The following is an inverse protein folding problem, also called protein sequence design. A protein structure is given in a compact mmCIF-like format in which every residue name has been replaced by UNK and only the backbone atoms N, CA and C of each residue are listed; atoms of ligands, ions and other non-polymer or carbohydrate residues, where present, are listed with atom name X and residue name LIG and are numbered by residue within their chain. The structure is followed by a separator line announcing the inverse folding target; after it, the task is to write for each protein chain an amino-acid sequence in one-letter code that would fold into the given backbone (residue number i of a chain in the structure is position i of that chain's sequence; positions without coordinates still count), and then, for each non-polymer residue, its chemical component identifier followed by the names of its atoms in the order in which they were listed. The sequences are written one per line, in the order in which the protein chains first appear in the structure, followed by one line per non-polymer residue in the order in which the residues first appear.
data_IF_067500589600
#
_entry.id   IF_067500589600
#
_cell.length_a   1.000
_cell.length_b   1.000
_cell.length_c   1.000
_cell.angle_alpha   90.00
_cell.angle_beta   90.00
_cell.angle_gamma   90.00
#
_symmetry.space_group_name_H-M   'P 1'
#
loop_
_entity.id
_entity.type
_entity.pdbx_description
1 polymer ?
#
# COMPACT_ATOMS: atom_id res chain seq x y z
N UNK A 1 -36.94 -13.45 -14.54
CA UNK A 1 -36.80 -13.66 -12.97
C UNK A 1 -35.74 -14.43 -12.45
N UNK A 2 -34.85 -13.78 -12.63
CA UNK A 2 -32.95 -13.63 -12.95
C UNK A 2 -32.45 -13.17 -11.48
N UNK A 3 -32.69 -11.74 -11.13
CA UNK A 3 -32.23 -11.41 -9.83
C UNK A 3 -32.32 -12.24 -9.01
N UNK A 4 -33.09 -12.50 -8.59
CA UNK A 4 -33.49 -13.57 -7.14
C UNK A 4 -32.33 -15.14 -7.10
N UNK A 5 -31.98 -15.28 -8.92
CA UNK A 5 -30.82 -16.60 -8.93
C UNK A 5 -29.54 -16.60 -8.93
N UNK A 6 -29.44 -14.77 -9.34
CA UNK A 6 -27.74 -14.19 -9.53
C UNK A 6 -27.36 -13.71 -7.55
N UNK A 7 -28.07 -13.69 -6.98
CA UNK A 7 -28.11 -12.99 -5.45
C UNK A 7 -27.98 -14.46 -4.45
N UNK A 8 -28.22 -15.11 -5.21
CA UNK A 8 -28.01 -16.39 -4.47
C UNK A 8 -27.09 -17.45 -4.72
N UNK A 9 -26.44 -17.18 -6.08
CA UNK A 9 -25.14 -17.42 -6.95
C UNK A 9 -24.20 -16.86 -5.79
N UNK A 10 -24.21 -15.49 -5.99
CA UNK A 10 -23.25 -14.53 -4.84
C UNK A 10 -23.10 -15.11 -3.57
N UNK A 11 -24.30 -15.49 -2.80
CA UNK A 11 -23.94 -16.00 -1.44
C UNK A 11 -23.36 -17.42 -1.27
N UNK A 12 -23.94 -18.27 -2.41
CA UNK A 12 -23.18 -19.41 -1.87
C UNK A 12 -21.13 -19.49 -2.88
N UNK A 13 -21.04 -18.34 -3.72
CA UNK A 13 -19.57 -18.16 -3.56
C UNK A 13 -19.11 -17.32 -2.28
N UNK A 14 -19.73 -15.99 -1.85
CA UNK A 14 -19.01 -16.08 -0.54
C UNK A 14 -18.73 -17.17 0.26
N UNK A 15 -19.83 -17.89 0.60
CA UNK A 15 -20.08 -19.12 1.38
C UNK A 15 -18.68 -20.13 1.15
N UNK A 16 -18.73 -20.14 0.11
CA UNK A 16 -17.27 -20.85 -0.21
C UNK A 16 -15.87 -20.36 -0.24
N UNK A 17 -15.90 -18.63 -0.33
CA UNK A 17 -14.70 -18.28 -0.04
C UNK A 17 -14.76 -17.89 1.43
N UNK A 18 -15.65 -17.83 2.12
CA UNK A 18 -15.26 -18.12 3.71
C UNK A 18 -14.76 -19.56 4.19
N UNK A 19 -15.67 -20.74 3.94
CA UNK A 19 -14.81 -21.99 4.03
C UNK A 19 -13.58 -22.04 3.57
N UNK A 20 -12.84 -21.06 2.66
CA UNK A 20 -11.56 -21.61 2.02
C UNK A 20 -10.74 -20.78 2.64
N UNK A 21 -10.75 -19.25 2.92
CA UNK A 21 -10.19 -18.15 3.99
C UNK A 21 -10.61 -17.63 5.72
N UNK A 22 -11.68 -18.92 5.41
CA UNK A 22 -12.28 -18.21 6.94
C UNK A 22 -12.75 -16.73 6.71
N UNK A 23 -13.00 -15.94 8.09
CA UNK A 23 -13.56 -14.71 8.68
C UNK A 23 -12.18 -13.38 8.25
N UNK A 24 -12.85 -12.33 8.25
CA UNK A 24 -11.89 -10.87 7.85
C UNK A 24 -11.88 -11.13 9.57
N UNK A 25 -10.30 -10.70 9.87
CA UNK A 25 -10.06 -9.88 11.75
C UNK A 25 -10.25 -8.79 12.03
N UNK A 26 -10.52 -8.26 13.08
CA UNK A 26 -11.15 -7.02 13.08
C UNK A 26 -9.81 -5.63 11.99
N UNK A 27 -11.08 -5.30 11.94
CA UNK A 27 -9.88 -3.80 10.91
C UNK A 27 -9.01 -3.15 11.85
N UNK A 28 -7.53 -2.77 12.07
CA UNK A 28 -7.17 -2.04 12.66
C UNK A 28 -7.17 -0.57 12.75
N UNK A 29 -7.23 0.26 13.29
CA UNK A 29 -7.63 1.86 13.51
C UNK A 29 -6.23 2.08 12.78
N UNK A 30 -6.39 3.38 12.00
CA UNK A 30 -5.45 3.81 11.13
C UNK A 30 -4.37 4.35 11.97
N UNK A 31 -4.83 4.99 13.26
CA UNK A 31 -3.69 5.33 14.21
C UNK A 31 -2.60 4.53 14.52
N UNK A 32 -3.34 2.80 14.70
CA UNK A 32 -2.42 1.70 14.91
C UNK A 32 -1.32 1.39 13.71
N UNK A 33 -1.47 1.71 12.94
CA UNK A 33 -0.60 1.99 11.32
C UNK A 33 0.60 2.27 10.82
N UNK A 34 0.56 3.63 11.93
CA UNK A 34 1.42 4.71 11.93
C UNK A 34 2.32 4.44 13.24
N UNK A 35 3.57 4.74 12.77
CA UNK A 35 4.50 5.44 14.21
C UNK A 35 4.89 5.99 13.95
N UNK A 36 5.13 7.21 15.17
CA UNK A 36 5.73 8.29 15.56
C UNK A 36 7.21 8.00 15.76
N UNK A 37 8.26 8.78 14.26
CA UNK A 37 9.60 8.61 14.19
C UNK A 37 10.35 9.72 14.45
N UNK A 38 10.88 10.52 15.53
CA UNK A 38 11.79 11.46 15.49
C UNK A 38 12.72 11.58 13.60
N UNK A 39 12.71 13.22 13.10
CA UNK A 39 13.29 13.76 12.24
C UNK A 39 14.84 13.22 12.70
N UNK A 40 15.19 12.55 11.58
CA UNK A 40 17.05 13.33 11.84
C UNK A 40 17.65 14.45 11.06
N UNK A 41 18.75 14.71 11.35
CA UNK A 41 19.13 15.93 10.60
C UNK A 41 19.23 15.98 9.14
N UNK A 42 18.69 15.89 8.15
CA UNK A 42 19.07 15.99 7.14
C UNK A 42 20.58 15.89 6.26
N UNK A 43 21.05 14.96 5.38
CA UNK A 43 22.16 14.59 5.08
C UNK A 43 22.98 16.47 4.36
N UNK A 44 23.34 16.88 4.34
CA UNK A 44 24.00 18.36 3.73
C UNK A 44 24.18 18.02 1.99
N UNK A 45 24.82 16.83 2.11
CA UNK A 45 25.24 16.49 0.78
C UNK A 45 23.91 16.39 -0.65
N UNK A 46 23.06 15.74 -0.05
CA UNK A 46 21.66 16.03 -0.91
C UNK A 46 20.90 17.15 -1.56
N UNK A 47 21.48 18.02 -1.15
CA UNK A 47 21.69 19.38 -1.16
C UNK A 47 22.17 20.60 -1.60
N UNK A 48 23.29 20.25 -1.60
CA UNK A 48 24.34 20.38 -2.42
C UNK A 48 24.15 20.81 -4.21
N UNK A 49 24.46 21.48 -4.09
CA UNK A 49 24.04 21.60 -5.60
C UNK A 49 25.89 21.69 -6.09
N UNK A 50 26.11 21.07 -7.44
CA UNK A 50 27.46 21.09 -7.94
C UNK A 50 27.16 21.54 -9.30
N UNK A 51 27.57 22.50 -10.30
CA UNK A 51 27.59 22.59 -11.33
C UNK A 51 28.11 22.26 -12.72
N UNK A 52 29.10 21.72 -11.61
CA UNK A 52 30.03 20.64 -12.83
C UNK A 52 29.72 18.73 -13.17
N UNK A 53 28.52 18.94 -12.33
CA UNK A 53 27.73 17.52 -12.66
C UNK A 53 27.27 17.01 -13.97
N UNK A 54 26.72 17.67 -14.66
CA UNK A 54 26.44 17.51 -16.29
C UNK A 54 27.98 16.98 -17.02
N UNK A 55 29.42 17.58 -16.39
CA UNK A 55 30.40 16.66 -16.95
C UNK A 55 30.45 15.14 -16.68
N UNK A 56 30.53 14.71 -15.49
CA UNK A 56 30.35 13.15 -15.08
C UNK A 56 29.22 12.65 -16.23
N UNK A 57 28.05 13.32 -16.38
CA UNK A 57 26.97 12.54 -16.65
C UNK A 57 27.20 12.76 -18.07
N UNK A 58 28.08 13.56 -18.94
CA UNK A 58 27.38 13.72 -20.47
C UNK A 58 29.34 13.53 -21.02
N UNK A 59 30.34 13.71 -20.37
CA UNK A 59 31.52 13.82 -20.85
C UNK A 59 32.38 12.77 -20.12
N UNK A 60 32.10 11.90 -20.19
CA UNK A 60 32.82 10.69 -19.56
C UNK A 60 32.06 9.19 -20.29
#
# INVERSE_FOLDING_TARGET
MDEATSEQGSEAEGAARRARFGTLPEPVRVEDMVEERAASVPDPARTAYNQDEWLVRYCL
#
